data_IF_036740817789
#
_entry.id   IF_036740817789
#
_cell.length_a   1.000
_cell.length_b   1.000
_cell.length_c   1.000
_cell.angle_alpha   90.00
_cell.angle_beta   90.00
_cell.angle_gamma   90.00
#
_symmetry.space_group_name_H-M   'P 1'
#
loop_
_entity.id
_entity.type
_entity.pdbx_description
1 polymer ?
#
# COMPACT_ATOMS: atom_id res chain seq x y z
N UNK A 1 6.96 2.27 -11.15
CA UNK A 1 6.42 1.29 -12.21
C UNK A 1 8.04 1.77 -13.04
N UNK A 2 8.73 1.32 -13.69
CA UNK A 2 9.22 1.23 -14.45
C UNK A 2 8.85 1.42 -15.66
N UNK A 3 9.04 2.19 -16.74
CA UNK A 3 8.27 2.12 -18.28
C UNK A 3 9.26 2.03 -19.27
N UNK A 4 8.94 1.18 -20.69
CA UNK A 4 9.90 1.45 -21.60
C UNK A 4 8.26 1.87 -22.90
N UNK A 5 8.70 3.00 -23.16
CA UNK A 5 7.84 3.29 -24.15
C UNK A 5 6.69 4.11 -23.37
N UNK A 6 5.61 3.35 -23.33
CA UNK A 6 4.11 3.86 -22.96
C UNK A 6 3.61 2.48 -22.12
N UNK A 7 4.47 1.63 -21.70
CA UNK A 7 4.27 0.21 -20.98
C UNK A 7 4.89 0.11 -19.99
N UNK A 8 4.63 -0.02 -18.57
CA UNK A 8 5.29 -0.70 -17.72
C UNK A 8 5.68 -1.97 -17.57
N UNK A 9 7.22 -2.31 -17.11
CA UNK A 9 8.52 -2.92 -17.42
C UNK A 9 8.60 -3.72 -15.73
N UNK A 10 8.26 -2.73 -14.96
CA UNK A 10 8.63 -3.45 -13.56
C UNK A 10 8.11 -2.71 -12.15
N UNK A 11 7.77 -3.39 -11.32
CA UNK A 11 7.14 -2.86 -10.06
C UNK A 11 7.99 -2.85 -9.08
N UNK A 12 7.91 -2.26 -8.47
CA UNK A 12 8.78 -1.63 -6.86
C UNK A 12 7.92 -1.62 -6.02
N UNK A 13 7.94 -2.53 -4.38
CA UNK A 13 7.46 -2.40 -3.63
C UNK A 13 7.83 -1.93 -2.63
N UNK A 14 7.58 -0.43 -1.90
CA UNK A 14 7.73 -0.17 -0.70
C UNK A 14 7.01 -0.58 0.63
N UNK A 15 7.79 -1.27 1.33
CA UNK A 15 7.61 -2.04 2.50
C UNK A 15 7.47 -0.86 3.51
N UNK A 16 5.99 -1.07 4.34
CA UNK A 16 6.01 -0.05 5.42
C UNK A 16 7.65 0.05 5.86
N UNK A 17 7.25 0.67 7.84
CA UNK A 17 8.04 0.20 8.70
C UNK A 17 7.29 -0.74 10.05
N UNK A 18 8.53 -1.55 10.23
CA UNK A 18 8.23 -2.36 11.59
C UNK A 18 8.11 -1.28 12.82
N UNK A 19 8.56 -0.21 13.13
CA UNK A 19 8.26 0.49 13.65
C UNK A 19 7.55 1.55 14.22
N UNK A 20 6.78 2.03 14.73
CA UNK A 20 6.49 3.68 14.42
C UNK A 20 6.89 4.55 14.01
N UNK A 21 6.90 5.06 12.54
CA UNK A 21 7.27 5.80 12.19
C UNK A 21 6.77 7.36 12.08
N UNK A 22 7.29 8.39 12.23
CA UNK A 22 6.31 9.78 13.02
C UNK A 22 7.13 10.21 11.46
N UNK A 23 6.35 11.24 10.72
CA UNK A 23 6.95 12.09 9.32
C UNK A 23 6.13 13.16 9.37
N UNK A 24 6.23 14.52 9.75
CA UNK A 24 5.32 15.22 9.18
C UNK A 24 4.50 15.51 10.61
N UNK A 25 4.71 14.97 12.04
CA UNK A 25 3.53 15.66 12.76
C UNK A 25 2.84 14.01 12.85
N UNK A 26 2.34 13.10 11.66
CA UNK A 26 1.85 12.00 11.42
C UNK A 26 2.36 10.87 11.79
N UNK A 27 2.15 9.84 12.83
CA UNK A 27 2.25 8.38 12.38
C UNK A 27 1.99 7.22 11.60
N UNK A 28 2.45 6.35 11.59
CA UNK A 28 1.89 5.27 11.38
C UNK A 28 2.05 3.92 12.00
N UNK A 29 1.32 2.82 12.15
CA UNK A 29 1.13 1.97 13.02
C UNK A 29 2.51 1.00 12.34
N UNK A 30 3.33 -0.13 13.57
CA UNK A 30 4.04 -0.91 12.83
C UNK A 30 3.69 -1.90 12.12
N UNK A 31 3.85 -2.39 10.81
CA UNK A 31 3.57 -2.97 9.80
C UNK A 31 4.79 -4.07 9.32
N UNK A 32 3.91 -5.26 8.87
CA UNK A 32 5.30 -6.04 8.24
C UNK A 32 4.28 -6.95 7.02
N UNK A 33 5.12 -7.08 5.79
CA UNK A 33 4.12 -7.93 4.87
C UNK A 33 5.24 -9.31 4.22
N UNK A 34 4.21 -10.47 3.94
CA UNK A 34 4.63 -11.79 3.32
C UNK A 34 4.24 -11.27 2.43
N UNK A 35 4.98 -12.19 1.58
CA UNK A 35 5.08 -11.84 0.19
C UNK A 35 5.13 -13.96 0.05
N UNK A 36 3.96 -13.92 -0.51
CA UNK A 36 3.93 -15.32 -1.34
C UNK A 36 4.68 -15.60 -3.34
N UNK A 37 5.11 -16.42 -3.11
CA UNK A 37 6.03 -16.66 -4.68
C UNK A 37 5.87 -17.90 -4.68
N UNK A 38 5.78 -18.30 -6.34
CA UNK A 38 5.50 -19.68 -6.60
C UNK A 38 6.81 -19.87 -7.18
N UNK A 39 7.35 -20.79 -7.30
CA UNK A 39 9.08 -21.42 -7.58
C UNK A 39 8.47 -21.54 -9.39
N UNK A 40 9.94 -21.04 -10.35
CA UNK A 40 9.31 -20.83 -11.60
C UNK A 40 8.99 -19.73 -12.16
N UNK A 41 8.05 -18.81 -11.61
CA UNK A 41 7.32 -17.49 -12.02
C UNK A 41 8.02 -16.39 -11.42
N UNK A 42 8.25 -15.27 -11.85
CA UNK A 42 9.11 -14.66 -12.16
C UNK A 42 8.17 -12.97 -11.05
N UNK A 43 7.15 -13.35 -10.49
CA UNK A 43 6.42 -12.52 -10.07
C UNK A 43 5.91 -12.90 -8.85
N UNK A 44 5.46 -12.53 -7.96
CA UNK A 44 5.18 -12.78 -6.51
C UNK A 44 3.51 -13.04 -6.47
N UNK A 45 3.35 -14.20 -6.10
CA UNK A 45 1.23 -14.31 -6.19
C UNK A 45 0.79 -13.81 -5.68
N UNK A 46 1.20 -13.40 -4.22
CA UNK A 46 0.01 -12.56 -3.47
C UNK A 46 1.16 -11.85 -2.18
N UNK A 47 0.41 -11.15 -1.61
CA UNK A 47 0.90 -9.99 -0.35
C UNK A 47 -0.07 -10.10 0.72
N UNK A 48 0.57 -10.22 2.22
CA UNK A 48 -0.08 -9.87 3.23
C UNK A 48 -0.01 -8.71 4.24
N UNK A 49 -0.27 -7.75 4.48
CA UNK A 49 -0.12 -7.09 5.42
C UNK A 49 -0.76 -7.10 6.44
N UNK A 50 0.09 -7.46 7.57
CA UNK A 50 0.03 -7.48 9.09
C UNK A 50 0.48 -6.03 9.70
N UNK A 51 -0.58 -5.70 10.95
CA UNK A 51 -0.13 -4.55 11.58
C UNK A 51 -0.33 -5.10 13.07
N UNK A 52 0.12 -3.59 13.59
CA UNK A 52 0.07 -3.76 15.11
C UNK A 52 -0.66 -2.50 15.65
N UNK A 53 -1.95 -2.47 16.17
CA UNK A 53 -2.74 -1.22 16.47
C UNK A 53 -2.37 -0.29 17.95
N UNK A 54 -1.37 0.17 17.76
CA UNK A 54 -0.69 0.96 18.89
C UNK A 54 -1.64 1.74 19.68
N UNK A 55 -2.83 2.08 19.47
CA UNK A 55 -3.37 2.50 19.93
C UNK A 55 -4.44 1.30 21.26
N UNK A 56 -4.60 0.90 20.54
CA UNK A 56 -5.18 -0.50 21.07
C UNK A 56 -4.10 -1.19 22.52
N UNK A 57 -3.16 -1.54 21.65
CA UNK A 57 -2.04 -1.73 22.62
C UNK A 57 -1.75 -1.26 23.48
N UNK A 58 -1.95 0.10 23.53
CA UNK A 58 -1.39 0.87 24.33
C UNK A 58 -2.39 1.11 25.76
N UNK A 59 -3.62 1.32 24.79
CA UNK A 59 -5.26 1.35 26.19
C UNK A 59 -5.73 -0.21 26.87
N UNK A 60 -5.03 -1.14 26.37
CA UNK A 60 -5.63 -2.51 26.82
C UNK A 60 -4.02 -3.51 27.29
N UNK A 61 -2.73 -3.17 26.66
CA UNK A 61 -2.02 -3.55 27.36
C UNK A 61 -1.68 -5.01 26.71
N UNK A 62 -2.24 -5.01 25.29
CA UNK A 62 -2.32 -6.04 24.26
C UNK A 62 -1.39 -5.98 23.13
N UNK A 63 -0.23 -6.74 22.97
CA UNK A 63 0.71 -6.81 21.29
C UNK A 63 -0.27 -7.86 20.97
N UNK A 64 -0.93 -7.71 19.65
CA UNK A 64 -1.33 -8.67 18.54
C UNK A 64 -1.35 -7.90 17.35
N UNK A 65 -0.52 -8.93 16.65
CA UNK A 65 -1.02 -8.28 14.68
C UNK A 65 -1.94 -8.99 14.28
N UNK A 66 -2.72 -8.36 13.72
CA UNK A 66 -3.84 -8.26 12.80
C UNK A 66 -3.67 -8.21 11.33
N UNK A 67 -3.87 -9.06 10.46
CA UNK A 67 -4.43 -9.27 9.11
C UNK A 67 -5.10 -7.56 8.66
N UNK A 68 -3.99 -6.53 8.19
CA UNK A 68 -4.56 -5.59 7.90
C UNK A 68 -5.67 -5.85 6.32
N UNK A 69 -4.87 -6.52 5.24
CA UNK A 69 -5.17 -7.02 3.58
C UNK A 69 -4.55 -8.08 3.20
N UNK A 70 -4.98 -8.54 2.17
CA UNK A 70 -4.23 -8.85 1.31
C UNK A 70 -4.70 -8.62 -0.18
N UNK A 71 -3.45 -8.53 -0.68
CA UNK A 71 -3.72 -7.53 -1.98
C UNK A 71 -4.61 -8.48 -2.92
N UNK A 72 -4.78 -9.57 -3.37
CA UNK A 72 -5.44 -10.46 -4.09
C UNK A 72 -7.06 -10.03 -4.18
N UNK A 73 -7.39 -10.45 -2.52
CA UNK A 73 -8.53 -10.17 -2.41
C UNK A 73 -8.97 -8.64 -2.34
N UNK A 74 -8.43 -7.66 -1.99
CA UNK A 74 -8.93 -6.06 -2.04
C UNK A 74 -8.75 -5.58 -3.37
N UNK A 75 -8.26 -6.13 -4.67
CA UNK A 75 -7.91 -5.43 -5.59
C UNK A 75 -8.66 -6.40 -7.13
N UNK A 76 -9.29 -7.28 -6.54
CA UNK A 76 -9.70 -8.70 -7.00
C UNK A 76 -8.62 -8.70 -8.61
N UNK A 77 -7.10 -9.63 -8.03
CA UNK A 77 -5.87 -9.42 -8.87
C UNK A 77 -5.67 -11.05 -8.57
N UNK A 78 -4.91 -11.16 -9.52
CA UNK A 78 -4.88 -12.76 -9.30
C UNK A 78 -3.30 -13.06 -8.97
N UNK A 79 -2.47 -12.06 -8.87
CA UNK A 79 -0.92 -11.97 -8.88
C UNK A 79 -0.63 -10.77 -8.86
N UNK A 80 0.76 -10.36 -8.50
CA UNK A 80 1.31 -9.54 -8.40
C UNK A 80 2.24 -8.89 -9.73
N UNK A 81 1.61 -9.25 -10.74
CA UNK A 81 2.50 -9.40 -12.50
C UNK A 81 2.12 -7.77 -12.59
N UNK A 82 3.16 -7.13 -13.39
CA UNK A 82 3.22 -5.78 -14.17
C UNK A 82 1.95 -5.86 -14.43
N UNK A 83 1.37 -6.41 -14.96
CA UNK A 83 -0.31 -6.38 -15.52
C UNK A 83 -1.19 -6.21 -14.43
N UNK A 84 -0.93 -7.21 -13.63
CA UNK A 84 -1.97 -6.94 -12.79
C UNK A 84 -1.91 -5.61 -11.98
N UNK A 85 -0.77 -5.12 -11.66
CA UNK A 85 -0.52 -4.09 -11.06
C UNK A 85 -0.93 -3.21 -11.58
N UNK A 86 -0.93 -2.97 -12.93
CA UNK A 86 -1.51 -1.82 -13.63
C UNK A 86 -2.83 -2.17 -13.59
N UNK A 87 -3.91 -2.69 -13.76
CA UNK A 87 -5.21 -2.75 -13.39
C UNK A 87 -5.57 -2.43 -11.70
N UNK A 88 -4.69 -2.48 -10.82
CA UNK A 88 -4.76 -2.02 -9.63
C UNK A 88 -4.83 -0.15 -9.79
N UNK A 89 -3.89 0.57 -10.65
CA UNK A 89 -3.26 1.25 -10.99
C UNK A 89 -4.39 2.17 -11.59
N UNK A 90 -5.11 1.59 -12.74
CA UNK A 90 -6.03 2.08 -13.18
C UNK A 90 -7.19 2.44 -12.18
N UNK A 91 -7.93 1.34 -11.41
CA UNK A 91 -8.85 1.14 -10.67
C UNK A 91 -8.72 2.40 -9.55
N UNK A 92 -7.20 2.45 -8.88
CA UNK A 92 -7.21 3.71 -7.81
C UNK A 92 -7.18 4.83 -9.06
N UNK A 93 -6.92 5.36 -10.31
CA UNK A 93 -7.27 6.02 -11.14
C UNK A 93 -9.06 6.48 -11.55
N UNK A 94 -9.68 5.64 -11.50
CA UNK A 94 -11.01 5.81 -11.58
C UNK A 94 -11.97 5.50 -10.72
N UNK A 95 -11.79 5.14 -9.69
CA UNK A 95 -12.69 4.78 -8.33
C UNK A 95 -11.96 5.66 -6.94
N UNK A 96 -12.75 6.76 -5.88
CA UNK A 96 -13.05 6.98 -5.08
C UNK A 96 -12.05 6.06 -4.18
N UNK A 97 -13.33 5.03 -3.89
CA UNK A 97 -13.62 4.04 -3.13
C UNK A 97 -12.39 3.12 -3.20
N UNK A 98 -11.79 3.08 -4.20
CA UNK A 98 -10.05 2.27 -4.49
C UNK A 98 -9.07 3.14 -3.88
N UNK A 99 -9.23 4.35 -4.10
CA UNK A 99 -8.20 4.88 -3.67
C UNK A 99 -8.27 4.88 -2.08
N UNK A 100 -9.16 5.39 -1.40
CA UNK A 100 -9.38 5.50 -0.10
C UNK A 100 -8.83 4.68 0.65
N UNK A 101 -8.91 3.24 0.00
CA UNK A 101 -8.96 1.87 0.75
C UNK A 101 -7.30 2.05 0.45
N UNK A 102 -6.57 2.32 -0.46
CA UNK A 102 -5.07 2.51 -0.56
C UNK A 102 -4.92 3.36 0.16
N UNK A 103 -5.27 4.36 0.26
CA UNK A 103 -4.37 5.56 1.48
C UNK A 103 -4.82 4.86 2.87
N UNK A 104 -5.88 4.42 3.28
CA UNK A 104 -5.85 3.60 4.46
C UNK A 104 -4.79 2.28 4.41
N UNK A 105 -4.47 1.62 3.71
CA UNK A 105 -3.83 0.51 3.90
C UNK A 105 -2.16 1.16 3.92
N UNK A 106 -2.14 1.99 2.92
CA UNK A 106 -0.63 3.08 3.02
C UNK A 106 -0.45 3.60 4.05
N UNK A 107 -1.06 4.15 4.75
CA UNK A 107 -0.74 4.59 6.31
C UNK A 107 -1.15 3.83 7.33
N UNK A 108 -1.40 2.22 6.85
CA UNK A 108 -1.41 1.48 7.64
C UNK A 108 -2.14 1.80 8.91
N UNK A 109 -3.88 1.86 8.82
CA UNK A 109 -5.17 2.34 8.98
C UNK A 109 -4.91 3.04 10.61
N UNK A 110 -3.69 4.14 10.63
CA UNK A 110 -3.63 5.24 11.10
C UNK A 110 -3.99 6.31 10.82
N UNK A 111 -5.60 6.42 11.70
CA UNK A 111 -6.55 7.65 11.48
C UNK A 111 -6.24 9.01 11.88
N UNK A 112 -4.90 8.92 12.98
CA UNK A 112 -4.89 10.32 13.75
C UNK A 112 -4.61 11.65 12.85
N UNK A 113 -5.20 12.12 12.53
CA UNK A 113 -4.58 13.53 12.03
C UNK A 113 -4.50 13.54 10.57
N UNK A 114 -5.09 12.38 10.07
CA UNK A 114 -4.96 12.35 8.08
C UNK A 114 -6.18 12.45 7.67
N UNK A 115 -6.54 13.67 7.08
CA UNK A 115 -7.75 13.28 6.20
C UNK A 115 -6.81 12.98 4.84
N UNK A 116 -7.91 11.96 4.35
CA UNK A 116 -7.15 11.22 2.81
C UNK A 116 -7.62 12.43 1.65
N UNK A 117 -6.42 13.20 0.77
CA UNK A 117 -6.20 13.74 -0.01
C UNK A 117 -7.44 13.88 -0.32
N UNK A 118 -8.34 14.84 -1.38
CA UNK A 118 -9.23 15.11 -2.15
C UNK A 118 -9.38 14.16 -3.45
N UNK A 119 -9.77 13.50 -3.90
CA UNK A 119 -9.56 12.56 -5.07
C UNK A 119 -10.02 13.40 -6.20
N UNK A 120 -9.28 13.44 -7.16
CA UNK A 120 -9.23 14.52 -8.05
C UNK A 120 -8.52 13.72 -9.40
N UNK A 121 -9.28 13.29 -10.53
CA UNK A 121 -9.01 12.75 -11.89
C UNK A 121 -7.63 13.24 -11.91
N UNK A 122 -7.29 14.45 -12.29
CA UNK A 122 -6.39 14.54 -13.48
C UNK A 122 -4.73 14.57 -12.31
N UNK A 123 -4.91 15.14 -11.19
CA UNK A 123 -3.26 14.99 -10.63
C UNK A 123 -3.15 13.46 -10.15
N UNK A 124 -3.62 12.53 -10.03
CA UNK A 124 -3.39 11.36 -10.11
C UNK A 124 -2.52 10.12 -10.67
N UNK A 125 -1.97 10.53 -11.97
CA UNK A 125 -1.27 10.14 -12.54
C UNK A 125 0.35 10.56 -12.40
N UNK A 126 0.38 11.82 -11.95
CA UNK A 126 1.71 12.40 -11.36
C UNK A 126 2.43 12.14 -9.75
N UNK A 127 0.82 12.04 -8.94
CA UNK A 127 0.92 11.51 -7.34
C UNK A 127 1.34 9.79 -7.46
N UNK A 128 0.77 9.59 -7.59
CA UNK A 128 0.91 7.91 -8.01
C UNK A 128 2.41 7.76 -8.09
N UNK A 129 2.87 8.24 -9.58
CA UNK A 129 4.46 8.47 -9.78
C UNK A 129 5.20 9.20 -8.69
N UNK A 130 4.70 10.27 -7.93
CA UNK A 130 4.97 11.31 -6.86
C UNK A 130 5.46 10.08 -5.76
N UNK A 131 4.46 9.69 -5.19
CA UNK A 131 4.51 8.55 -3.82
C UNK A 131 5.73 7.78 -4.20
N UNK A 132 6.01 6.98 -5.45
CA UNK A 132 7.13 6.12 -5.39
C UNK A 132 8.38 6.90 -5.72
N UNK A 133 8.50 8.40 -5.54
CA UNK A 133 10.02 9.09 -5.61
C UNK A 133 9.90 9.67 -4.66
N UNK A 134 9.76 10.14 -3.48
CA UNK A 134 10.05 10.30 -2.10
C UNK A 134 10.85 9.05 -1.47
N UNK A 135 11.69 9.21 -1.52
CA UNK A 135 12.56 8.80 -0.41
C UNK A 135 12.33 9.57 1.10
N UNK A 136 12.11 8.28 2.37
CA UNK A 136 12.02 8.90 3.55
C UNK A 136 13.71 9.33 3.61
N UNK A 137 13.58 10.36 3.95
CA UNK A 137 14.94 11.35 4.73
C UNK A 137 14.57 11.09 6.70
#
# INVERSE_FOLDING_TARGET
MQTSGNRPTSVAFITPSVTPLVTGGTGTNPAIRLYNYNLGEPHFSDMEQYYLDLRSANDVGTTEWRLLYKLSETYGVPDMSVESMEKVLTMLEESEFAFQTYYRYNTVAHEEGRSPPKYRTESHRQKATTFQQHPAI
#
